data_IF_170390913723
#
_entry.id   IF_170390913723
#
_cell.length_a   1.000
_cell.length_b   1.000
_cell.length_c   1.000
_cell.angle_alpha   90.00
_cell.angle_beta   90.00
_cell.angle_gamma   90.00
#
_symmetry.space_group_name_H-M   'P 1'
#
loop_
_entity.id
_entity.type
_entity.pdbx_description
1 polymer ?
#
# COMPACT_ATOMS: atom_id res chain seq x y z
N UNK A 1 -5.30 -6.16 -11.80
CA UNK A 1 -5.38 -5.24 -12.76
C UNK A 1 -4.36 -5.73 -13.62
N UNK A 2 -4.23 -4.46 -15.08
CA UNK A 2 -3.36 -5.19 -15.98
C UNK A 2 -1.96 -4.25 -15.89
N UNK A 3 -1.08 -4.88 -16.52
CA UNK A 3 0.06 -3.91 -16.00
C UNK A 3 0.27 -2.24 -16.27
N UNK A 4 0.40 -1.18 -15.49
CA UNK A 4 0.71 -0.22 -16.00
C UNK A 4 -0.75 0.72 -15.58
N UNK A 5 -1.71 -0.22 -15.21
CA UNK A 5 -2.55 0.70 -14.64
C UNK A 5 -2.49 1.08 -12.96
N UNK A 6 -3.26 1.86 -12.48
CA UNK A 6 -3.21 2.55 -11.38
C UNK A 6 -4.21 2.31 -10.85
N UNK A 7 -4.48 1.87 -9.48
CA UNK A 7 -5.67 2.33 -8.48
C UNK A 7 -5.49 2.48 -7.32
N UNK A 8 -6.69 3.47 -6.85
CA UNK A 8 -6.71 3.85 -6.06
C UNK A 8 -7.72 4.12 -5.29
N UNK A 9 -7.76 4.15 -3.96
CA UNK A 9 -8.40 3.88 -2.65
C UNK A 9 -8.32 4.90 -1.58
N UNK A 10 -9.88 5.75 -1.84
CA UNK A 10 -9.83 7.13 -0.96
C UNK A 10 -11.24 7.22 -0.18
N UNK A 11 -10.83 7.76 0.69
CA UNK A 11 -11.99 8.21 1.93
C UNK A 11 -11.75 7.45 3.10
N UNK A 12 -12.65 7.24 3.99
CA UNK A 12 -12.80 6.73 5.44
C UNK A 12 -13.11 5.23 5.21
N UNK A 13 -12.52 4.47 6.29
CA UNK A 13 -12.84 3.37 6.84
C UNK A 13 -13.04 2.31 5.88
N UNK A 14 -12.60 2.18 4.35
CA UNK A 14 -12.65 1.48 3.25
C UNK A 14 -11.96 0.14 3.45
N UNK A 15 -12.13 -1.08 3.14
CA UNK A 15 -12.14 -2.31 3.11
C UNK A 15 -12.48 -2.49 1.37
N UNK A 16 -10.79 -2.96 1.16
CA UNK A 16 -10.95 -3.08 -0.33
C UNK A 16 -9.87 -3.96 -0.91
N UNK A 17 -10.08 -5.24 -1.47
CA UNK A 17 -9.09 -5.92 -2.10
C UNK A 17 -8.76 -6.09 -3.76
N UNK A 18 -7.58 -5.68 -3.72
CA UNK A 18 -7.08 -5.46 -5.15
C UNK A 18 -6.25 -6.86 -5.94
N UNK A 19 -6.23 -7.44 -6.97
CA UNK A 19 -5.11 -7.93 -7.68
C UNK A 19 -4.26 -7.48 -8.65
N UNK A 20 -2.91 -7.28 -8.01
CA UNK A 20 -2.02 -5.93 -8.51
C UNK A 20 -0.86 -6.57 -9.76
N UNK A 21 -0.72 -7.01 -10.94
CA UNK A 21 0.28 -7.95 -11.74
C UNK A 21 0.85 -6.54 -12.28
N UNK A 22 1.95 -6.10 -12.23
CA UNK A 22 2.88 -4.79 -12.51
C UNK A 22 2.05 -3.04 -12.23
N UNK A 23 1.34 -3.20 -11.80
CA UNK A 23 0.43 -2.04 -11.39
C UNK A 23 0.48 -1.32 -10.55
N UNK A 24 -0.13 0.08 -10.36
CA UNK A 24 0.67 0.90 -8.65
C UNK A 24 -0.84 1.03 -8.47
N UNK A 25 -0.63 1.17 -6.98
CA UNK A 25 -1.54 1.14 -6.12
C UNK A 25 -1.14 2.40 -5.38
N UNK A 26 -2.50 3.14 -4.84
CA UNK A 26 -2.37 4.47 -4.36
C UNK A 26 -3.73 4.32 -3.44
N UNK A 27 -3.29 4.48 -2.47
CA UNK A 27 -4.19 3.98 -0.84
C UNK A 27 -3.70 5.71 0.00
N UNK A 28 -5.19 6.33 -0.05
CA UNK A 28 -5.89 7.70 0.78
C UNK A 28 -6.44 7.71 1.75
N UNK A 29 -6.41 8.52 2.61
CA UNK A 29 -7.82 8.79 3.41
C UNK A 29 -7.23 8.68 4.98
N UNK A 30 -8.50 8.18 5.47
CA UNK A 30 -8.13 7.73 7.03
C UNK A 30 -8.79 6.22 7.78
N UNK A 31 -8.38 5.84 8.05
CA UNK A 31 -8.51 4.53 8.47
C UNK A 31 -8.95 2.84 7.44
N UNK A 32 -7.99 3.34 6.35
CA UNK A 32 -8.80 2.13 5.24
C UNK A 32 -7.92 0.87 5.57
N UNK A 33 -8.33 0.01 5.21
CA UNK A 33 -7.72 -1.50 5.23
C UNK A 33 -7.60 -1.77 3.51
N UNK A 34 -6.52 -1.93 2.87
CA UNK A 34 -6.36 -2.42 1.72
C UNK A 34 -5.65 -4.10 1.73
N UNK A 35 -6.44 -4.94 0.88
CA UNK A 35 -5.27 -6.41 0.44
C UNK A 35 -5.22 -5.92 -0.92
N UNK A 36 -4.08 -6.77 -1.45
CA UNK A 36 -3.15 -6.16 -2.31
C UNK A 36 -2.92 -7.69 -2.59
N UNK A 37 -2.78 -8.53 -3.95
CA UNK A 37 -2.61 -10.24 -4.01
C UNK A 37 -1.43 -10.10 -5.11
N UNK A 38 -0.75 -10.58 -5.59
CA UNK A 38 -0.10 -10.43 -6.81
C UNK A 38 1.44 -9.68 -6.75
N UNK A 39 2.01 -9.29 -7.62
CA UNK A 39 3.17 -8.54 -8.10
C UNK A 39 2.42 -6.94 -8.09
N UNK A 40 3.02 -6.13 -6.82
CA UNK A 40 3.42 -4.81 -7.67
C UNK A 40 4.11 -4.13 -8.01
N UNK A 41 4.21 -2.95 -9.03
CA UNK A 41 5.39 -2.15 -9.36
C UNK A 41 5.43 -1.09 -8.13
N UNK A 42 4.93 -0.23 -8.14
CA UNK A 42 4.41 0.40 -7.00
C UNK A 42 3.53 0.65 -6.23
N UNK A 43 3.40 0.24 -4.77
CA UNK A 43 2.61 0.93 -3.54
C UNK A 43 2.63 2.22 -2.88
N UNK A 44 1.89 3.23 -2.88
CA UNK A 44 2.17 4.49 -2.36
C UNK A 44 0.65 4.34 -1.17
N UNK A 45 0.66 4.89 -0.43
CA UNK A 45 -0.12 4.90 0.92
C UNK A 45 0.27 6.31 1.66
N UNK A 46 -1.04 7.09 1.28
CA UNK A 46 -0.86 8.52 1.97
C UNK A 46 -1.75 8.82 3.07
N UNK A 47 -2.03 9.46 4.03
CA UNK A 47 -3.18 9.71 4.98
C UNK A 47 -2.78 9.20 6.46
N UNK A 48 -3.49 8.85 6.96
CA UNK A 48 -3.78 8.16 8.57
C UNK A 48 -4.45 7.20 9.15
N UNK A 49 -3.88 6.39 9.68
CA UNK A 49 -4.05 5.17 10.05
C UNK A 49 -4.33 4.16 8.78
N UNK A 50 -3.92 4.20 7.56
CA UNK A 50 -4.30 3.32 6.81
C UNK A 50 -3.27 1.88 7.07
N UNK A 51 -4.07 1.06 7.21
CA UNK A 51 -3.63 -0.80 6.89
C UNK A 51 -3.49 -1.27 5.55
N UNK A 52 -2.17 -1.54 5.22
CA UNK A 52 -2.16 -2.35 3.80
C UNK A 52 -1.61 -3.56 4.35
N UNK A 53 -1.74 -4.87 3.79
CA UNK A 53 -1.31 -5.88 3.03
C UNK A 53 -1.28 -6.64 1.42
N UNK A 54 -0.25 -6.54 1.92
CA UNK A 54 0.36 -6.62 0.52
C UNK A 54 1.61 -8.08 -0.02
N UNK A 55 1.20 -9.23 -0.81
CA UNK A 55 2.44 -9.90 -1.33
C UNK A 55 3.53 -10.06 -1.79
N UNK A 56 3.93 -8.79 -2.56
CA UNK A 56 5.30 -8.23 -2.85
C UNK A 56 4.82 -7.02 -3.66
N UNK A 57 6.16 -6.49 -3.72
CA UNK A 57 6.20 -5.15 -4.36
C UNK A 57 7.06 -4.82 -4.91
N UNK A 58 7.85 -3.78 -6.12
CA UNK A 58 9.03 -3.52 -6.28
C UNK A 58 9.53 -2.21 -5.64
N UNK A 59 8.65 -1.11 -5.29
CA UNK A 59 8.45 0.24 -4.57
C UNK A 59 7.10 0.13 -3.37
N UNK A 60 7.58 0.04 -2.12
CA UNK A 60 6.77 1.10 -0.71
C UNK A 60 6.37 2.45 -0.82
N UNK A 61 5.54 3.40 -0.77
CA UNK A 61 6.25 4.77 -0.05
C UNK A 61 4.75 4.71 0.48
N UNK A 62 5.10 5.55 1.68
CA UNK A 62 4.27 5.56 2.71
C UNK A 62 4.36 7.15 3.19
N UNK A 63 3.65 7.67 3.70
CA UNK A 63 3.29 9.16 3.76
C UNK A 63 2.29 9.74 4.83
N UNK A 64 2.51 10.67 5.75
CA UNK A 64 1.28 10.64 6.26
C UNK A 64 1.70 10.34 7.92
N UNK A 65 0.75 9.61 8.60
CA UNK A 65 0.61 9.63 10.20
C UNK A 65 0.07 7.86 10.61
N UNK A 66 0.58 7.27 11.29
CA UNK A 66 0.31 6.20 11.78
C UNK A 66 -0.46 4.79 10.87
N UNK A 67 0.35 5.06 9.19
CA UNK A 67 -0.02 3.70 8.28
C UNK A 67 0.75 2.90 8.84
N UNK A 68 0.26 1.61 8.65
CA UNK A 68 0.93 0.27 8.52
C UNK A 68 0.86 -0.57 7.15
N UNK A 69 1.94 -1.01 6.65
CA UNK A 69 2.20 -2.02 5.45
C UNK A 69 2.64 -3.06 6.12
N UNK A 70 2.30 -3.98 5.55
CA UNK A 70 2.96 -5.79 5.69
C UNK A 70 2.90 -5.99 4.45
N UNK A 71 4.25 -6.43 4.00
CA UNK A 71 4.53 -7.18 2.54
C UNK A 71 4.56 -8.42 3.28
N UNK A 72 4.55 -9.90 2.29
CA UNK A 72 4.98 -11.06 2.85
C UNK A 72 6.45 -11.64 2.16
N UNK A 73 6.50 -11.05 0.82
CA UNK A 73 7.82 -11.35 0.32
C UNK A 73 8.49 -10.49 -0.76
N UNK A 74 9.51 -10.73 -1.70
CA UNK A 74 10.45 -9.46 -1.57
C UNK A 74 11.51 -8.93 -1.10
N UNK A 75 12.01 -7.93 -2.19
CA UNK A 75 12.48 -6.93 -1.57
C UNK A 75 12.44 -5.61 -2.58
N UNK A 76 11.33 -4.95 -1.22
CA UNK A 76 10.87 -3.76 -1.94
C UNK A 76 11.60 -2.10 -1.17
N UNK A 77 12.09 -1.63 -2.26
CA UNK A 77 12.36 -0.54 -1.48
C UNK A 77 11.29 0.36 -1.37
N UNK A 78 11.49 0.44 0.63
CA UNK A 78 11.19 1.01 1.31
C UNK A 78 11.07 2.93 1.36
N UNK A 79 10.17 3.70 1.36
CA UNK A 79 10.34 5.33 1.38
C UNK A 79 9.31 5.33 2.62
N UNK A 80 9.17 6.47 3.80
CA UNK A 80 8.86 6.76 4.57
C UNK A 80 9.11 8.22 5.18
N UNK A 81 7.82 8.72 4.82
CA UNK A 81 7.58 10.36 5.15
C UNK A 81 6.32 10.21 6.37
N UNK A 82 6.83 11.76 6.66
CA UNK A 82 5.23 12.03 8.11
C UNK A 82 6.19 10.91 9.45
N UNK A 83 5.17 10.99 10.07
CA UNK A 83 5.07 10.28 11.37
C UNK A 83 4.70 8.88 11.51
N UNK A 84 4.97 8.20 12.39
CA UNK A 84 4.63 6.80 13.23
C UNK A 84 4.39 5.96 12.25
N UNK A 85 4.64 5.68 10.80
CA UNK A 85 4.69 4.84 10.01
C UNK A 85 5.57 3.68 9.82
N UNK A 86 4.63 2.82 9.96
CA UNK A 86 5.28 1.65 9.94
C UNK A 86 5.25 0.60 8.46
N UNK A 87 6.53 0.35 8.40
CA UNK A 87 6.48 -1.08 7.45
C UNK A 87 7.50 -1.99 7.92
N UNK A 88 6.86 -3.21 7.74
CA UNK A 88 7.12 -4.56 8.21
C UNK A 88 7.21 -5.70 7.19
N UNK A 89 8.17 -6.89 7.36
CA UNK A 89 7.45 -8.14 6.57
C UNK A 89 6.87 -8.64 7.38
N UNK A 90 6.19 -9.64 6.44
CA UNK A 90 4.88 -10.73 7.57
C UNK A 90 5.33 -11.70 6.80
#
# INVERSE_FOLDING_TARGET
>A
MPEGSTFSVSGTHKQVAVNCDGGLVNVSGVSNTVEITGNCDTLTVSGVENTVHLETARKIGVSGFDNKVTYYSGEPEVSKSGNNNTVEQG
#
